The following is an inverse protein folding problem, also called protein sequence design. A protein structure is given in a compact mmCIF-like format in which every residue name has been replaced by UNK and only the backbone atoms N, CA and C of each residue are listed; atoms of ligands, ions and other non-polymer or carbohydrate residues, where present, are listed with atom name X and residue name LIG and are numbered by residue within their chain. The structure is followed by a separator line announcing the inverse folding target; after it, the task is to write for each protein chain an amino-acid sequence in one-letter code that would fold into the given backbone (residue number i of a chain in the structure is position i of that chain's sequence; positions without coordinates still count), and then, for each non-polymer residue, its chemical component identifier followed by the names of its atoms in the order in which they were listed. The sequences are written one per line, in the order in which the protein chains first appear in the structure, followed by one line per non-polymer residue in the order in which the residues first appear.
data_IF_658477575033
#
_entry.id   IF_658477575033
#
_cell.length_a   1.000
_cell.length_b   1.000
_cell.length_c   1.000
_cell.angle_alpha   90.00
_cell.angle_beta   90.00
_cell.angle_gamma   90.00
#
_symmetry.space_group_name_H-M   'P 1'
#
loop_
_entity.id
_entity.type
_entity.pdbx_description
1 polymer ?
#
# COMPACT_ATOMS: atom_id res chain seq x y z
N UNK A 1 20.50 68.21 -22.93
CA UNK A 1 19.55 67.55 -23.68
C UNK A 1 18.98 66.16 -23.45
N UNK A 2 17.84 65.81 -23.02
CA UNK A 2 17.38 64.51 -23.00
C UNK A 2 17.02 63.63 -24.37
N UNK A 3 16.98 62.44 -24.67
CA UNK A 3 16.11 61.16 -24.47
C UNK A 3 16.55 59.83 -24.64
N UNK A 4 15.64 58.97 -24.34
CA UNK A 4 16.07 57.55 -24.35
C UNK A 4 14.92 57.53 -25.37
N UNK A 5 14.75 56.18 -26.23
CA UNK A 5 13.94 54.61 -26.91
C UNK A 5 14.48 53.69 -27.04
N UNK A 6 13.76 52.49 -26.20
CA UNK A 6 12.51 51.67 -26.02
C UNK A 6 12.73 51.12 -27.41
N UNK A 7 12.13 49.70 -27.18
CA UNK A 7 12.22 48.94 -27.93
C UNK A 7 11.16 48.16 -29.07
N UNK A 8 11.39 47.77 -30.57
CA UNK A 8 10.27 46.45 -30.93
C UNK A 8 11.66 45.40 -31.11
N UNK A 9 10.95 44.38 -30.92
CA UNK A 9 11.06 42.63 -31.77
C UNK A 9 10.71 42.35 -32.71
N UNK A 10 11.51 41.30 -33.87
CA UNK A 10 10.85 40.42 -34.60
C UNK A 10 10.88 38.58 -34.04
N UNK A 11 10.19 38.11 -34.25
CA UNK A 11 9.60 36.55 -34.22
C UNK A 11 10.87 36.05 -35.52
N UNK A 12 10.69 34.81 -35.93
CA UNK A 12 11.12 33.87 -36.50
C UNK A 12 10.48 32.41 -36.35
N UNK A 13 9.68 31.97 -37.05
CA UNK A 13 8.74 30.67 -36.20
C UNK A 13 9.77 29.53 -36.77
N UNK A 14 9.61 28.69 -35.85
CA UNK A 14 10.04 26.78 -35.83
C UNK A 14 8.56 26.31 -36.58
N UNK A 15 9.07 25.48 -37.67
CA UNK A 15 8.07 24.57 -38.37
C UNK A 15 8.12 23.38 -37.04
N UNK A 16 7.23 22.92 -36.69
CA UNK A 16 7.06 21.80 -35.44
C UNK A 16 6.92 20.36 -36.67
N UNK A 17 7.82 19.57 -37.07
CA UNK A 17 7.14 18.39 -37.93
C UNK A 17 8.42 17.19 -37.30
N UNK A 18 7.96 16.67 -35.85
CA UNK A 18 8.01 15.30 -35.55
C UNK A 18 7.08 15.27 -34.31
N UNK A 19 6.13 15.45 -33.63
CA UNK A 19 5.45 15.05 -32.83
C UNK A 19 4.59 14.06 -32.60
N UNK A 20 4.41 13.19 -33.84
CA UNK A 20 3.57 11.86 -33.41
C UNK A 20 4.52 10.81 -33.35
N UNK A 21 5.40 10.09 -33.67
CA UNK A 21 6.01 9.12 -33.35
C UNK A 21 6.66 8.99 -31.58
N UNK A 22 7.06 9.94 -31.01
CA UNK A 22 7.22 9.88 -29.64
C UNK A 22 6.44 9.77 -29.02
N UNK A 23 4.89 9.50 -28.91
CA UNK A 23 3.61 9.55 -28.06
C UNK A 23 3.50 8.18 -28.86
N UNK A 24 3.98 6.99 -29.64
CA UNK A 24 2.98 5.58 -29.96
C UNK A 24 4.29 4.89 -28.95
N UNK A 25 5.77 5.12 -29.16
CA UNK A 25 6.58 4.61 -29.02
C UNK A 25 6.38 4.68 -27.05
N UNK A 26 6.54 5.77 -26.14
CA UNK A 26 5.81 5.78 -25.14
C UNK A 26 5.26 5.31 -24.45
N UNK A 27 3.80 5.10 -25.79
CA UNK A 27 2.67 4.04 -25.15
C UNK A 27 3.32 2.66 -25.33
N UNK A 28 4.10 2.26 -26.48
CA UNK A 28 4.26 0.64 -26.59
C UNK A 28 5.08 0.49 -25.50
N UNK A 29 6.04 1.24 -24.93
CA UNK A 29 7.11 0.96 -23.87
C UNK A 29 5.60 0.92 -22.17
N UNK A 30 5.05 2.06 -22.31
CA UNK A 30 3.95 1.85 -21.21
C UNK A 30 3.15 0.25 -20.88
N UNK A 31 2.75 0.11 -21.88
CA UNK A 31 2.15 -1.18 -22.26
C UNK A 31 2.80 -2.54 -21.83
N UNK A 32 4.11 -2.70 -22.01
CA UNK A 32 5.01 -3.49 -22.17
C UNK A 32 5.31 -3.46 -20.85
N UNK A 33 5.79 -2.75 -20.10
CA UNK A 33 5.79 -2.42 -18.52
C UNK A 33 4.74 -2.51 -17.65
N UNK A 34 3.75 -2.41 -18.23
CA UNK A 34 2.63 -2.82 -17.88
C UNK A 34 2.11 -4.65 -17.50
N UNK A 35 2.16 -4.92 -18.83
CA UNK A 35 2.45 -6.56 -18.79
C UNK A 35 3.85 -7.35 -17.95
N UNK A 36 4.71 -6.75 -18.16
CA UNK A 36 6.20 -7.42 -17.33
C UNK A 36 5.52 -7.11 -15.68
N UNK A 37 4.96 -6.00 -15.17
CA UNK A 37 4.61 -5.83 -13.84
C UNK A 37 3.80 -7.02 -13.65
N UNK A 38 2.62 -7.07 -14.59
CA UNK A 38 1.37 -8.16 -14.38
C UNK A 38 1.75 -9.93 -14.12
N UNK A 39 3.09 -9.67 -14.86
CA UNK A 39 3.85 -10.85 -14.44
C UNK A 39 4.61 -11.18 -13.52
N UNK A 40 4.97 -10.07 -13.50
CA UNK A 40 5.82 -10.32 -11.58
C UNK A 40 4.96 -10.57 -10.80
N UNK A 41 3.89 -9.15 -10.83
CA UNK A 41 3.04 -9.45 -9.67
C UNK A 41 2.36 -11.19 -9.58
N UNK A 42 2.26 -11.93 -10.84
CA UNK A 42 1.61 -13.34 -10.75
C UNK A 42 2.80 -14.11 -10.48
N UNK A 43 4.10 -14.33 -10.54
CA UNK A 43 4.98 -14.73 -10.32
C UNK A 43 5.01 -14.90 -8.47
N UNK A 44 4.90 -13.19 -8.27
CA UNK A 44 4.78 -13.24 -6.85
C UNK A 44 3.31 -14.22 -5.62
N UNK A 45 2.59 -13.93 -6.83
CA UNK A 45 1.24 -14.38 -5.75
C UNK A 45 1.26 -16.20 -6.11
N UNK A 46 2.14 -16.62 -7.05
CA UNK A 46 2.49 -18.10 -7.51
C UNK A 46 3.97 -18.45 -6.02
N UNK A 47 4.72 -17.67 -5.75
CA UNK A 47 5.72 -18.21 -4.83
C UNK A 47 4.33 -18.21 -3.37
N UNK A 48 4.10 -17.01 -3.32
CA UNK A 48 3.10 -16.59 -1.72
C UNK A 48 2.30 -17.79 -2.01
N UNK A 49 1.42 -18.65 -3.12
CA UNK A 49 0.48 -19.77 -2.90
C UNK A 49 0.92 -21.24 -2.42
N UNK A 50 2.90 -21.51 -2.47
CA UNK A 50 3.52 -22.27 -2.04
C UNK A 50 3.05 -22.43 -0.21
N UNK A 51 3.08 -21.21 0.28
CA UNK A 51 2.83 -21.21 1.62
C UNK A 51 1.58 -21.60 2.67
N UNK A 52 1.83 -22.40 3.42
CA UNK A 52 0.31 -22.58 4.16
C UNK A 52 0.11 -21.19 4.74
N UNK A 53 -0.97 -20.33 4.14
CA UNK A 53 -1.15 -19.47 4.90
C UNK A 53 -1.80 -19.75 6.53
N UNK A 54 -1.75 -19.18 7.43
CA UNK A 54 -2.28 -19.09 8.42
C UNK A 54 -3.47 -17.97 8.46
N UNK A 55 -4.53 -18.32 8.25
CA UNK A 55 -6.17 -17.53 8.57
C UNK A 55 -5.65 -16.77 9.38
N UNK A 56 -5.86 -15.16 9.47
CA UNK A 56 -5.54 -14.27 10.29
C UNK A 56 -6.80 -14.28 11.28
N UNK A 57 -6.76 -14.59 12.49
CA UNK A 57 -7.11 -14.70 13.87
C UNK A 57 -6.91 -13.07 14.36
N UNK A 58 -7.69 -12.66 14.85
CA UNK A 58 -7.85 -11.01 15.54
C UNK A 58 -7.27 -11.58 16.86
N UNK A 59 -5.91 -10.59 17.46
CA UNK A 59 -5.48 -10.97 18.75
C UNK A 59 -5.12 -9.09 19.12
N UNK A 60 -5.04 -8.86 20.03
CA UNK A 60 -5.26 -8.18 21.08
C UNK A 60 -3.22 -7.85 21.47
N UNK A 61 -3.02 -7.13 20.82
CA UNK A 61 -1.15 -6.86 20.97
C UNK A 61 -1.12 -6.80 22.13
N UNK A 62 -0.23 -7.45 23.29
CA UNK A 62 0.06 -7.05 24.50
C UNK A 62 1.67 -6.98 24.84
N UNK A 63 1.99 -6.99 23.62
CA UNK A 63 3.69 -7.44 23.90
C UNK A 63 4.45 -6.05 22.47
N UNK A 64 5.01 -5.25 23.19
CA UNK A 64 6.39 -4.64 22.30
C UNK A 64 7.73 -5.42 22.66
N UNK A 65 8.51 -5.88 21.46
CA UNK A 65 9.87 -6.04 21.37
C UNK A 65 10.61 -4.63 22.38
N UNK A 66 11.85 -5.49 22.58
CA UNK A 66 13.01 -4.77 23.10
C UNK A 66 14.05 -4.21 21.77
N UNK A 67 14.79 -3.35 22.31
CA UNK A 67 15.24 -2.91 20.97
C UNK A 67 16.30 -4.64 20.31
N UNK A 68 16.84 -5.39 21.34
CA UNK A 68 18.04 -6.49 21.07
C UNK A 68 16.46 -7.37 20.11
N UNK A 69 15.28 -7.37 20.26
CA UNK A 69 14.52 -8.44 19.08
C UNK A 69 14.48 -7.60 18.23
N UNK A 70 14.31 -6.26 18.58
CA UNK A 70 14.08 -5.78 17.13
C UNK A 70 15.26 -5.67 15.83
N UNK A 71 16.48 -6.01 16.18
CA UNK A 71 17.71 -6.33 14.86
C UNK A 71 17.31 -7.48 14.25
N UNK A 72 16.98 -8.52 15.66
CA UNK A 72 16.56 -9.83 15.32
C UNK A 72 15.49 -10.12 14.50
N UNK A 73 14.42 -9.67 14.72
CA UNK A 73 13.28 -9.56 13.72
C UNK A 73 13.49 -9.10 12.70
N UNK A 74 13.98 -7.79 12.12
CA UNK A 74 14.18 -7.08 10.96
C UNK A 74 15.12 -8.48 10.26
N UNK A 75 16.60 -8.55 10.73
CA UNK A 75 16.82 -9.76 9.68
C UNK A 75 16.23 -10.77 9.24
N UNK A 76 15.49 -11.47 10.39
CA UNK A 76 14.44 -12.81 10.09
C UNK A 76 13.70 -12.30 9.26
N UNK A 77 13.17 -11.00 8.80
CA UNK A 77 12.04 -10.25 7.81
C UNK A 77 13.07 -10.41 6.45
N UNK A 78 13.66 -10.11 6.95
CA UNK A 78 15.22 -9.68 5.55
C UNK A 78 15.18 -10.99 4.75
N UNK A 79 15.93 -12.04 5.83
CA UNK A 79 16.11 -13.55 4.89
C UNK A 79 14.15 -14.05 4.07
N UNK A 80 13.11 -13.68 5.53
CA UNK A 80 12.37 -14.03 4.60
C UNK A 80 11.63 -13.04 3.21
N UNK A 81 12.18 -12.46 3.02
CA UNK A 81 11.78 -11.12 2.07
C UNK A 81 12.47 -11.88 0.48
N UNK A 82 14.01 -12.10 1.15
CA UNK A 82 14.26 -13.01 0.18
C UNK A 82 14.36 -14.25 -0.49
N UNK A 83 13.68 -15.47 0.47
CA UNK A 83 13.47 -16.44 0.15
C UNK A 83 12.17 -16.61 -0.68
N UNK A 84 11.51 -15.24 -0.44
CA UNK A 84 10.26 -15.30 -1.46
C UNK A 84 10.41 -14.41 -2.80
N UNK A 85 11.59 -14.22 -2.73
CA UNK A 85 12.27 -12.51 -3.57
C UNK A 85 10.98 -11.68 -3.70
N UNK A 86 10.89 -10.86 -2.65
CA UNK A 86 10.31 -9.90 -2.40
C UNK A 86 11.33 -8.86 -2.04
N UNK A 87 11.24 -7.35 -3.11
CA UNK A 87 12.10 -6.38 -2.03
C UNK A 87 11.23 -5.52 -0.97
N UNK A 88 11.76 -5.34 0.22
CA UNK A 88 11.48 -3.99 1.03
C UNK A 88 11.40 -2.68 0.46
N UNK A 89 10.33 -1.87 0.00
CA UNK A 89 10.22 -0.36 -0.14
C UNK A 89 9.59 -0.19 0.98
N UNK A 90 10.78 1.32 1.43
CA UNK A 90 10.84 1.90 2.93
C UNK A 90 10.22 2.83 2.77
N UNK A 91 8.79 2.78 3.76
CA UNK A 91 7.88 3.80 3.98
C UNK A 91 8.31 4.59 5.17
N UNK A 92 8.31 6.05 5.19
CA UNK A 92 8.26 6.89 6.50
C UNK A 92 7.68 6.20 7.24
N UNK A 93 8.20 6.22 8.87
CA UNK A 93 8.34 5.51 10.13
C UNK A 93 7.20 6.21 10.24
N UNK A 94 6.06 6.85 10.15
CA UNK A 94 5.11 7.81 10.59
C UNK A 94 4.00 6.70 10.84
N UNK A 95 2.69 7.44 12.04
CA UNK A 95 1.71 6.27 12.27
C UNK A 95 0.71 6.67 10.63
N UNK A 96 1.22 7.03 9.34
CA UNK A 96 0.87 7.11 8.52
C UNK A 96 1.26 5.50 7.41
N UNK A 97 2.39 5.04 7.98
CA UNK A 97 3.02 4.01 7.19
C UNK A 97 1.98 2.69 6.90
N UNK A 98 1.00 2.21 7.44
CA UNK A 98 0.10 1.13 7.34
C UNK A 98 -0.66 1.66 5.66
N UNK A 99 -1.21 3.01 6.02
CA UNK A 99 -2.07 3.25 4.98
C UNK A 99 -1.21 3.45 3.65
N UNK A 100 0.43 4.37 3.96
CA UNK A 100 1.16 4.56 2.69
C UNK A 100 1.47 2.83 2.03
N UNK A 101 1.66 2.23 2.82
CA UNK A 101 2.07 0.57 2.46
C UNK A 101 0.64 0.06 1.31
N UNK A 102 -0.33 0.34 2.06
CA UNK A 102 -1.25 -0.42 1.33
C UNK A 102 -2.03 0.85 -0.44
N UNK A 103 -1.46 2.14 -0.03
CA UNK A 103 -1.64 3.21 -1.10
C UNK A 103 -0.59 2.57 -2.06
N UNK A 104 0.48 2.40 -1.63
CA UNK A 104 1.94 1.79 -3.00
C UNK A 104 0.95 0.61 -3.63
N UNK A 105 0.73 -0.15 -2.79
CA UNK A 105 0.09 -1.14 -3.78
C UNK A 105 -1.28 -1.67 -4.35
N UNK A 106 -1.89 -0.44 -4.19
CA UNK A 106 -3.34 -0.40 -4.99
C UNK A 106 -3.56 0.51 -5.82
N UNK A 107 -2.25 1.83 -5.92
CA UNK A 107 -2.37 3.42 -6.58
C UNK A 107 -1.01 3.14 -7.31
N UNK A 108 0.20 2.14 -7.05
CA UNK A 108 1.74 2.54 -7.30
C UNK A 108 2.06 3.89 -7.09
N UNK A 109 1.91 4.17 -5.81
CA UNK A 109 2.01 5.81 -5.21
C UNK A 109 1.49 5.90 -3.77
N UNK A 110 2.26 6.38 -2.79
CA UNK A 110 2.15 6.47 -1.43
C UNK A 110 1.74 7.56 -1.13
N UNK A 111 1.41 8.31 -2.20
CA UNK A 111 0.39 9.62 -1.89
C UNK A 111 -0.08 9.80 -1.36
N UNK A 112 -1.06 8.85 -2.12
CA UNK A 112 -2.86 8.34 -1.51
C UNK A 112 -3.39 7.66 -0.57
N UNK A 113 -2.24 7.53 0.82
CA UNK A 113 -2.33 7.19 2.07
C UNK A 113 -3.27 8.20 2.62
N UNK A 114 -3.59 9.61 2.59
CA UNK A 114 -4.77 10.34 3.03
C UNK A 114 -6.31 9.61 2.04
N UNK A 115 -6.35 9.28 1.12
CA UNK A 115 -7.44 8.76 0.41
C UNK A 115 -8.05 7.50 1.26
N UNK A 116 -7.23 6.39 0.91
CA UNK A 116 -6.95 5.20 1.56
C UNK A 116 -7.40 4.83 3.06
N UNK A 117 -6.53 5.86 3.64
CA UNK A 117 -7.23 6.45 5.39
C UNK A 117 -8.33 6.64 5.34
N UNK A 118 -9.09 7.68 4.61
CA UNK A 118 -10.41 7.67 4.56
C UNK A 118 -10.91 6.36 4.27
N UNK A 119 -11.44 5.89 3.00
CA UNK A 119 -11.95 4.96 2.49
C UNK A 119 -12.06 3.70 3.54
N UNK A 120 -11.12 3.44 4.00
CA UNK A 120 -10.91 2.44 5.47
C UNK A 120 -11.76 2.94 6.28
N UNK A 121 -11.78 4.06 7.02
CA UNK A 121 -12.33 4.99 8.14
C UNK A 121 -13.92 4.79 7.65
N UNK A 122 -14.02 5.18 6.53
CA UNK A 122 -15.27 5.06 6.14
C UNK A 122 -16.32 3.62 5.74
N UNK A 123 -15.51 2.60 5.72
CA UNK A 123 -16.18 1.00 5.83
C UNK A 123 -16.12 0.60 6.97
N UNK A 124 -15.35 1.13 7.89
CA UNK A 124 -15.47 0.72 9.77
C UNK A 124 -16.85 1.60 10.10
N UNK A 125 -16.89 2.70 9.61
CA UNK A 125 -18.24 3.41 10.21
C UNK A 125 -19.63 2.88 9.59
N UNK A 126 -19.67 2.51 8.48
CA UNK A 126 -21.08 2.06 7.40
C UNK A 126 -21.28 0.60 7.89
N UNK A 127 -20.01 -0.33 8.19
CA UNK A 127 -20.05 -1.96 8.68
C UNK A 127 -19.74 -2.31 10.09
N UNK A 128 -20.42 -1.29 11.32
CA UNK A 128 -19.93 -1.29 12.25
C UNK A 128 -19.74 -2.72 13.36
N UNK A 129 -20.86 -3.45 12.92
CA UNK A 129 -21.07 -4.76 13.09
C UNK A 129 -20.00 -5.60 13.10
N UNK A 130 -19.58 -5.36 11.89
CA UNK A 130 -18.50 -6.27 11.51
C UNK A 130 -17.21 -6.17 12.01
N UNK A 131 -17.19 -5.20 13.01
CA UNK A 131 -15.49 -5.07 13.17
C UNK A 131 -15.22 -4.16 14.70
N UNK A 132 -16.68 -3.86 15.18
CA UNK A 132 -16.63 -3.41 16.71
C UNK A 132 -16.29 -4.40 17.64
N UNK A 133 -17.01 -5.91 17.95
CA UNK A 133 -16.41 -6.91 18.44
C UNK A 133 -14.53 -7.33 18.70
N UNK A 134 -14.24 -6.85 17.64
CA UNK A 134 -12.70 -6.61 17.99
C UNK A 134 -11.87 -5.35 18.38
N UNK A 135 -12.67 -4.46 18.98
CA UNK A 135 -12.00 -3.20 19.42
C UNK A 135 -12.18 -2.94 20.70
N UNK A 136 -11.22 -2.62 21.41
CA UNK A 136 -11.21 -3.16 23.42
C UNK A 136 -11.95 -1.52 23.95
N UNK A 137 -12.30 -0.78 22.67
CA UNK A 137 -12.31 0.56 23.21
C UNK A 137 -13.72 0.92 22.60
N UNK A 138 -15.24 2.00 23.41
CA UNK A 138 -16.05 2.55 22.44
C UNK A 138 -15.67 3.01 20.97
N UNK A 139 -16.40 2.15 20.09
CA UNK A 139 -16.14 2.45 18.88
C UNK A 139 -16.23 2.69 18.37
N UNK A 140 -16.65 4.30 18.30
CA UNK A 140 -17.05 5.61 18.17
C UNK A 140 -15.84 6.51 18.31
N UNK A 141 -15.37 6.15 19.72
CA UNK A 141 -13.73 6.69 19.93
C UNK A 141 -13.05 6.40 19.19
N UNK A 142 -12.60 4.74 18.91
CA UNK A 142 -11.70 4.22 17.95
C UNK A 142 -11.78 4.67 16.14
N UNK A 143 -12.68 4.81 16.27
CA UNK A 143 -13.20 5.51 14.60
C UNK A 143 -12.60 7.18 14.40
N UNK A 144 -13.08 7.43 15.27
CA UNK A 144 -12.30 9.53 15.41
C UNK A 144 -10.83 9.08 15.73
N UNK A 145 -10.31 8.45 16.31
CA UNK A 145 -9.15 8.49 16.32
C UNK A 145 -8.17 7.59 15.01
N UNK A 146 -8.65 6.73 14.43
CA UNK A 146 -8.38 6.68 13.53
C UNK A 146 -8.23 7.50 12.25
N UNK A 147 -9.56 8.25 12.09
CA UNK A 147 -9.90 9.07 11.29
C UNK A 147 -8.24 10.47 11.20
N UNK A 148 -7.73 10.04 12.46
CA UNK A 148 -6.41 11.52 12.67
C UNK A 148 -5.44 10.97 11.32
N UNK A 149 -4.86 11.95 11.16
CA UNK A 149 -3.60 11.85 10.34
C UNK A 149 -2.36 11.72 11.34
N UNK A 150 -1.82 10.15 10.68
CA UNK A 150 -0.45 9.98 12.31
C UNK A 150 -1.28 8.80 13.28
N UNK A 151 -2.50 8.56 12.96
CA UNK A 151 -2.77 7.52 14.11
C UNK A 151 -2.15 6.10 13.14
N UNK A 152 -1.71 4.89 13.83
CA UNK A 152 -1.60 4.15 13.79
C UNK A 152 -2.09 3.29 13.29
N UNK A 153 -2.19 2.61 12.31
CA UNK A 153 -2.99 1.68 11.86
C UNK A 153 -3.11 0.29 12.79
N UNK A 154 -4.01 -0.42 12.54
CA UNK A 154 -3.95 -2.20 13.48
C UNK A 154 -4.71 -2.91 12.28
N UNK A 155 -4.70 -4.49 12.57
CA UNK A 155 -5.31 -5.62 12.41
C UNK A 155 -6.59 -5.20 11.72
N UNK A 156 -7.41 -4.65 12.68
CA UNK A 156 -9.10 -3.92 12.15
C UNK A 156 -9.04 -3.59 10.70
N UNK A 157 -8.22 -1.92 10.51
CA UNK A 157 -8.06 -1.19 9.72
C UNK A 157 -7.24 -2.16 8.65
N UNK A 158 -6.88 -3.27 8.60
CA UNK A 158 -6.34 -4.11 7.50
C UNK A 158 -7.53 -4.86 7.26
N UNK A 159 -8.27 -5.56 7.68
CA UNK A 159 -9.88 -6.35 7.62
C UNK A 159 -10.85 -4.96 6.99
N UNK A 160 -10.30 -4.19 7.07
CA UNK A 160 -11.63 -3.20 6.67
C UNK A 160 -10.86 -2.28 5.16
N UNK A 161 -9.59 -2.44 5.40
CA UNK A 161 -9.09 -2.36 3.67
C UNK A 161 -9.63 -3.46 2.76
N UNK A 162 -9.08 -4.49 3.45
CA UNK A 162 -9.46 -5.43 2.27
C UNK A 162 -11.16 -5.56 1.53
N UNK A 163 -11.69 -5.47 2.63
CA UNK A 163 -13.19 -5.85 2.60
C UNK A 163 -13.54 -4.24 1.87
N UNK A 164 -12.83 -3.34 1.48
CA UNK A 164 -13.38 -1.48 1.28
C UNK A 164 -12.61 -2.38 -0.37
N UNK A 165 -11.65 -2.83 -0.58
CA UNK A 165 -11.31 -2.50 -1.84
C UNK A 165 -11.32 -3.81 -2.51
N UNK A 166 -11.77 -4.99 -2.16
CA UNK A 166 -12.08 -6.17 -2.64
C UNK A 166 -10.87 -6.93 -2.89
N UNK A 167 -9.55 -6.77 -1.97
CA UNK A 167 -8.32 -6.96 -2.29
C UNK A 167 -7.45 -7.89 -1.01
N UNK A 168 -7.16 -9.03 -1.70
CA UNK A 168 -6.58 -9.99 -0.86
C UNK A 168 -5.06 -8.94 -0.35
N UNK A 169 -5.23 -9.26 1.20
CA UNK A 169 -3.90 -8.64 1.65
C UNK A 169 -3.22 -9.64 2.67
N UNK A 170 -1.64 -9.87 2.20
CA UNK A 170 -1.11 -10.51 2.45
C UNK A 170 0.19 -9.95 2.93
N UNK A 171 0.92 -10.55 4.38
CA UNK A 171 1.37 -10.02 5.95
C UNK A 171 2.66 -10.94 5.48
N UNK A 172 3.58 -10.19 5.52
CA UNK A 172 4.65 -10.86 5.85
C UNK A 172 5.25 -10.60 6.87
N UNK A 173 5.27 -11.68 8.03
CA UNK A 173 5.78 -10.70 9.52
C UNK A 173 7.07 -11.13 9.74
N UNK A 174 7.93 -10.36 10.91
CA UNK A 174 8.93 -11.22 11.48
C UNK A 174 8.71 -12.50 12.30
N UNK A 175 7.03 -12.16 12.53
CA UNK A 175 7.14 -13.52 14.04
C UNK A 175 7.55 -14.42 13.67
N UNK A 176 8.17 -15.46 15.03
CA UNK A 176 8.68 -16.56 14.89
C UNK A 176 8.24 -17.55 14.54
N UNK A 177 6.51 -18.20 14.50
CA UNK A 177 6.03 -18.70 14.69
C UNK A 177 5.16 -18.93 13.41
N UNK A 178 4.60 -17.18 13.00
CA UNK A 178 3.41 -16.96 12.11
C UNK A 178 4.13 -16.12 10.88
N UNK A 179 4.70 -17.01 10.13
CA UNK A 179 5.54 -16.05 8.88
C UNK A 179 4.52 -15.28 7.97
N UNK A 180 3.80 -15.92 7.79
CA UNK A 180 2.68 -15.36 6.56
C UNK A 180 1.41 -15.24 7.04
N UNK A 181 0.45 -14.37 7.05
CA UNK A 181 -1.02 -14.09 7.01
C UNK A 181 -1.92 -13.65 6.10
N UNK A 182 -2.93 -14.57 5.83
CA UNK A 182 -3.65 -13.99 4.57
C UNK A 182 -5.06 -13.12 5.28
N UNK A 183 -5.07 -12.00 4.88
CA UNK A 183 -6.46 -11.45 5.00
C UNK A 183 -7.48 -11.31 3.96
N UNK A 184 -8.38 -12.00 3.63
CA UNK A 184 -9.68 -12.41 2.63
C UNK A 184 -10.74 -11.24 3.13
N UNK A 185 -11.37 -10.33 1.98
CA UNK A 185 -12.34 -9.61 2.33
C UNK A 185 -13.51 -10.70 2.78
N UNK A 186 -14.35 -10.23 3.81
CA UNK A 186 -15.48 -11.49 4.33
C UNK A 186 -16.76 -11.57 3.55
N UNK A 187 -16.63 -10.62 3.00
CA UNK A 187 -18.07 -10.57 2.12
C UNK A 187 -18.23 -10.81 0.42
N UNK A 188 -16.96 -10.38 0.19
CA UNK A 188 -16.75 -10.44 -1.54
C UNK A 188 -15.61 -11.04 -1.88
N UNK A 189 -15.47 -12.21 -3.11
CA UNK A 189 -14.32 -12.60 -3.42
C UNK A 189 -13.61 -11.18 -4.28
N UNK A 190 -12.30 -11.74 -3.49
CA UNK A 190 -10.85 -10.44 -4.39
C UNK A 190 -11.15 -10.35 -5.61
N UNK A 191 -11.00 -8.76 -5.80
CA UNK A 191 -11.05 -8.82 -7.55
C UNK A 191 -9.59 -9.22 -8.26
N UNK A 192 -10.09 -10.19 -9.17
CA UNK A 192 -8.43 -10.65 -10.10
C UNK A 192 -7.84 -9.34 -9.71
N UNK A 193 -6.80 -9.77 -9.89
CA UNK A 193 -5.51 -8.61 -9.78
C UNK A 193 -5.31 -7.81 -8.38
N UNK A 194 -6.26 -7.69 -7.63
CA UNK A 194 -6.19 -6.36 -6.85
C UNK A 194 -5.76 -7.70 -5.25
N UNK A 195 -4.04 -8.21 -5.37
CA UNK A 195 -3.20 -8.54 -3.91
C UNK A 195 -2.59 -7.30 -3.14
N UNK A 196 -2.92 -6.78 -2.64
CA UNK A 196 -1.83 -5.99 -1.26
C UNK A 196 -0.73 -6.98 -0.56
N UNK A 197 0.61 -7.14 -0.85
CA UNK A 197 1.36 -7.20 -0.05
C UNK A 197 1.89 -6.72 0.40
N UNK A 198 1.61 -6.38 2.13
CA UNK A 198 2.09 -5.53 3.77
C UNK A 198 3.10 -6.03 3.99
N UNK A 199 4.14 -5.45 4.91
CA UNK A 199 4.99 -5.70 5.48
C UNK A 199 4.71 -5.09 6.75
N UNK A 200 4.62 -5.94 8.69
CA UNK A 200 4.64 -5.75 9.37
C UNK A 200 6.09 -5.88 9.90
N UNK A 201 7.15 -4.64 10.45
CA UNK A 201 7.84 -4.70 10.93
C UNK A 201 7.83 -5.04 12.48
#
# INVERSE_FOLDING_TARGET
MRNGTWSVGESSSSTSLSSQHDNEDDRMIALVLTEEYANLDRGVAKRLSNLAPVPHVPRINSYIPNLSDASLDHQRLLQRLNVYGLCEVKVSGDGNCQFRALSEQMYKSPEHHKHVRKDVVKQLKEHRSLYEGHVPMKYKRYCKKMAKSGEWGDHVTLQAAADKFAAKICLLTSFRDTCFIEIMPQYQPPKRGKNCLCKLS
#
